data_IF_175914476035
#
_entry.id   IF_175914476035
#
_cell.length_a   1.000
_cell.length_b   1.000
_cell.length_c   1.000
_cell.angle_alpha   90.00
_cell.angle_beta   90.00
_cell.angle_gamma   90.00
#
_symmetry.space_group_name_H-M   'P 1'
#
loop_
_entity.id
_entity.type
_entity.pdbx_description
1 polymer ?
#
# COMPACT_ATOMS: atom_id res chain seq x y z
N UNK A 1 15.49 -11.00 20.36
CA UNK A 1 14.24 -11.61 20.14
C UNK A 1 14.50 -12.03 18.35
N UNK A 2 13.98 -12.53 17.78
CA UNK A 2 14.22 -12.50 15.85
C UNK A 2 12.33 -12.74 15.67
N UNK A 3 11.74 -12.22 14.85
CA UNK A 3 10.55 -11.97 14.88
C UNK A 3 9.94 -12.01 12.91
N UNK A 4 9.69 -12.81 12.54
CA UNK A 4 9.02 -13.20 10.89
C UNK A 4 7.65 -12.65 11.00
N UNK A 5 8.01 -11.57 9.83
CA UNK A 5 6.73 -11.20 9.50
C UNK A 5 6.04 -11.72 8.16
N UNK A 6 4.76 -12.30 7.89
CA UNK A 6 4.57 -12.81 6.45
C UNK A 6 2.94 -12.10 6.33
N UNK A 7 3.06 -11.15 5.20
CA UNK A 7 2.27 -10.37 4.76
C UNK A 7 1.86 -10.87 3.32
N UNK A 8 0.66 -11.70 3.03
CA UNK A 8 0.63 -11.33 1.36
C UNK A 8 -0.41 -10.41 0.92
N UNK A 9 -0.46 -10.33 -0.08
CA UNK A 9 -1.67 -9.62 -0.26
C UNK A 9 -1.28 -8.28 -1.89
N UNK A 10 -2.12 -7.70 -2.52
CA UNK A 10 -1.97 -7.03 -3.70
C UNK A 10 -1.27 -5.75 -3.09
N UNK A 11 -1.11 -4.87 -3.81
CA UNK A 11 -0.08 -3.48 -3.59
C UNK A 11 -0.64 -2.78 -2.28
N UNK A 12 -2.11 -2.32 -2.28
CA UNK A 12 -2.93 -1.50 -1.61
C UNK A 12 -2.64 -2.52 0.11
N UNK A 13 -3.06 -3.94 -0.37
CA UNK A 13 -3.00 -4.58 1.26
C UNK A 13 -1.81 -4.50 2.32
N UNK A 14 -0.46 -4.39 1.45
CA UNK A 14 0.60 -4.76 1.90
C UNK A 14 0.65 -2.65 2.37
N UNK A 15 0.27 -1.95 1.38
CA UNK A 15 0.70 -0.16 1.94
C UNK A 15 -0.10 -0.12 3.46
N UNK A 16 -1.25 -0.87 3.41
CA UNK A 16 -2.31 0.06 4.71
C UNK A 16 -1.81 -0.96 5.59
N UNK A 17 -1.56 -1.78 5.93
CA UNK A 17 -0.93 -2.80 6.67
C UNK A 17 0.53 -2.24 7.38
N UNK A 18 1.22 -1.11 6.09
CA UNK A 18 3.04 -1.30 6.87
C UNK A 18 2.94 -0.60 8.24
N UNK A 19 1.87 0.12 8.54
CA UNK A 19 2.29 0.96 10.13
C UNK A 19 2.38 -0.35 11.14
N UNK A 20 1.05 -1.31 11.25
CA UNK A 20 0.88 -2.48 11.96
C UNK A 20 2.25 -3.85 12.00
N UNK A 21 2.56 -3.64 10.57
CA UNK A 21 4.23 -4.50 10.76
C UNK A 21 5.13 -3.47 10.95
N UNK A 22 5.40 -2.01 10.80
CA UNK A 22 6.71 -1.68 11.58
C UNK A 22 6.06 -1.52 12.97
N UNK A 23 4.71 -1.44 13.81
CA UNK A 23 4.93 -1.57 15.18
C UNK A 23 5.66 -3.13 15.58
N UNK A 24 5.40 -3.77 14.87
CA UNK A 24 5.51 -5.44 15.33
C UNK A 24 7.76 -5.47 15.21
N UNK A 25 8.11 -4.36 14.87
CA UNK A 25 9.92 -4.31 14.69
C UNK A 25 10.36 -4.80 15.95
N UNK A 26 11.51 -5.69 15.50
CA UNK A 26 11.88 -6.33 17.07
C UNK A 26 13.40 -6.31 16.93
N UNK A 27 14.28 -6.92 17.81
CA UNK A 27 15.53 -7.25 17.73
C UNK A 27 16.16 -7.50 16.44
N UNK A 28 15.59 -8.55 15.96
CA UNK A 28 15.83 -8.51 14.14
C UNK A 28 14.67 -8.89 13.98
N UNK A 29 14.16 -8.15 12.76
CA UNK A 29 13.05 -8.50 11.94
C UNK A 29 13.22 -8.82 9.92
N UNK A 30 13.25 -9.95 10.35
CA UNK A 30 12.89 -10.54 8.88
C UNK A 30 11.23 -10.29 7.80
N UNK A 31 10.70 -9.51 6.75
CA UNK A 31 9.93 -9.79 6.35
C UNK A 31 9.08 -10.38 5.41
N UNK A 32 8.60 -11.06 4.78
CA UNK A 32 8.00 -11.90 3.58
C UNK A 32 6.88 -11.12 3.22
N UNK A 33 6.79 -10.91 1.93
CA UNK A 33 6.05 -10.12 1.44
C UNK A 33 6.32 -10.52 0.01
N UNK A 34 4.92 -10.10 -1.11
CA UNK A 34 4.69 -10.63 -2.61
C UNK A 34 6.34 -9.84 -3.13
N UNK A 35 7.15 -10.67 -4.32
CA UNK A 35 8.39 -10.04 -4.78
C UNK A 35 8.25 -8.41 -5.36
N UNK A 36 7.48 -8.30 -5.79
CA UNK A 36 7.30 -6.06 -5.58
C UNK A 36 6.92 -5.63 -4.89
N UNK A 37 6.78 -6.35 -3.82
CA UNK A 37 6.77 -5.30 -2.43
C UNK A 37 7.80 -5.12 -1.94
N UNK A 38 8.84 -6.20 -1.91
CA UNK A 38 10.22 -6.03 -1.28
C UNK A 38 11.21 -5.02 -1.46
N UNK A 39 11.22 -3.98 -2.09
CA UNK A 39 11.64 -2.66 -2.14
C UNK A 39 10.76 -1.83 -1.06
N UNK A 40 9.71 -1.53 -1.13
CA UNK A 40 8.94 -1.00 -0.23
C UNK A 40 8.97 -0.93 1.25
N UNK A 41 9.26 -2.47 1.72
CA UNK A 41 9.84 -3.01 3.47
C UNK A 41 10.99 -2.08 3.95
N UNK A 42 11.41 -1.27 4.41
CA UNK A 42 12.52 -0.46 4.63
C UNK A 42 12.19 -0.08 6.21
N UNK A 43 11.90 -0.83 6.58
CA UNK A 43 12.28 -0.96 8.95
C UNK A 43 12.45 -2.25 8.74
N UNK A 44 12.79 -3.01 8.10
CA UNK A 44 13.04 -4.56 8.69
C UNK A 44 14.24 -4.41 8.34
N UNK A 45 15.42 -5.57 9.04
CA UNK A 45 16.81 -6.20 8.45
C UNK A 45 16.76 -6.55 7.24
N UNK A 46 15.79 -7.88 7.08
CA UNK A 46 16.00 -8.26 5.93
C UNK A 46 14.64 -8.62 5.20
N UNK A 47 14.23 -8.63 3.96
CA UNK A 47 12.89 -8.61 3.22
C UNK A 47 13.25 -9.47 2.56
N UNK A 48 12.51 -10.78 2.14
CA UNK A 48 12.22 -11.86 1.04
C UNK A 48 11.09 -11.56 0.52
N UNK A 49 10.80 -12.12 -0.73
CA UNK A 49 9.96 -12.34 -1.34
C UNK A 49 9.30 -14.14 -0.65
N UNK A 50 8.08 -13.79 -0.74
CA UNK A 50 6.95 -15.17 -0.49
C UNK A 50 7.43 -16.11 -1.14
N UNK A 51 7.34 -16.01 -2.36
CA UNK A 51 8.11 -16.78 -3.62
C UNK A 51 9.51 -17.48 -2.95
N UNK A 52 10.71 -16.68 -2.93
CA UNK A 52 11.67 -16.81 -2.18
C UNK A 52 11.73 -17.35 -1.31
N UNK A 53 10.71 -17.56 -0.57
CA UNK A 53 10.89 -17.59 0.87
C UNK A 53 10.69 -19.55 1.11
N UNK A 54 9.70 -20.05 0.13
CA UNK A 54 9.60 -21.41 -0.15
C UNK A 54 8.17 -21.71 0.33
N UNK A 55 7.83 -20.81 1.03
CA UNK A 55 6.64 -21.25 2.30
C UNK A 55 5.78 -22.36 1.62
N UNK A 56 5.28 -22.06 0.26
CA UNK A 56 4.45 -22.34 -0.34
C UNK A 56 4.85 -24.49 -0.43
N UNK A 57 5.99 -24.53 -0.72
CA UNK A 57 6.09 -26.01 -0.58
C UNK A 57 7.65 -26.48 -0.03
N UNK A 58 7.50 -25.82 1.04
CA UNK A 58 7.86 -26.29 2.89
C UNK A 58 9.10 -26.85 2.16
N UNK A 59 10.25 -26.67 1.99
CA UNK A 59 11.16 -27.35 0.73
C UNK A 59 12.34 -27.49 2.00
N UNK A 60 13.59 -28.36 1.34
CA UNK A 60 14.32 -28.46 2.08
C UNK A 60 15.39 -27.34 2.78
N UNK A 61 15.17 -27.58 4.17
CA UNK A 61 15.92 -26.46 4.73
C UNK A 61 15.16 -25.27 5.20
N UNK A 62 13.89 -25.22 4.90
CA UNK A 62 12.67 -24.61 5.37
C UNK A 62 12.65 -24.35 7.01
N UNK A 63 12.38 -26.09 7.10
CA UNK A 63 11.71 -25.92 8.58
C UNK A 63 12.91 -25.30 9.38
N UNK A 64 14.47 -25.64 9.72
CA UNK A 64 15.49 -24.80 10.16
C UNK A 64 15.13 -23.64 9.99
N UNK A 65 14.84 -23.22 8.92
CA UNK A 65 15.31 -21.12 8.58
C UNK A 65 13.52 -20.86 9.75
N UNK A 66 12.93 -21.45 9.75
CA UNK A 66 11.39 -20.82 10.10
C UNK A 66 11.26 -21.10 11.90
N UNK A 67 12.35 -22.51 11.93
CA UNK A 67 12.17 -22.56 13.36
C UNK A 67 13.27 -21.91 14.30
N UNK A 68 14.33 -20.80 13.27
CA UNK A 68 15.16 -19.75 13.83
C UNK A 68 13.94 -18.41 14.59
N UNK A 69 13.11 -18.66 13.80
CA UNK A 69 12.53 -17.21 14.36
C UNK A 69 11.94 -17.35 15.68
N UNK A 70 11.97 -16.63 17.31
CA UNK A 70 11.39 -16.85 18.16
C UNK A 70 10.11 -16.17 18.03
N UNK A 71 9.12 -15.60 17.19
CA UNK A 71 7.95 -15.22 16.88
C UNK A 71 8.19 -15.57 15.25
N UNK A 72 6.48 -15.80 15.07
CA UNK A 72 6.14 -15.70 13.83
C UNK A 72 4.66 -15.04 13.86
N UNK A 73 4.67 -13.87 13.37
CA UNK A 73 3.30 -12.73 12.56
C UNK A 73 3.07 -13.24 11.47
N UNK A 74 1.58 -13.53 11.38
CA UNK A 74 1.43 -14.45 9.86
C UNK A 74 -0.03 -13.98 9.09
N UNK A 75 -0.06 -12.89 8.20
CA UNK A 75 -1.88 -13.15 7.52
C UNK A 75 -1.63 -13.95 6.36
N UNK A 76 -0.53 -14.69 6.25
CA UNK A 76 -0.53 -15.70 5.60
C UNK A 76 -1.35 -16.76 5.49
N UNK A 77 -2.38 -17.28 4.91
CA UNK A 77 -3.65 -18.47 5.42
C UNK A 77 -3.10 -19.87 5.25
N UNK A 78 -2.77 -20.01 4.09
CA UNK A 78 -2.07 -21.79 3.45
C UNK A 78 -1.32 -22.18 4.61
N UNK A 79 -1.14 -23.66 4.60
CA UNK A 79 -0.24 -24.30 5.25
C UNK A 79 -0.22 -23.79 7.02
N UNK A 80 -1.41 -23.51 7.87
CA UNK A 80 -1.45 -23.09 8.38
C UNK A 80 -0.54 -23.80 9.88
N UNK A 81 -1.68 -25.39 9.55
CA UNK A 81 -1.37 -25.98 10.95
C UNK A 81 0.17 -26.48 10.46
N UNK A 82 0.45 -26.48 9.50
CA UNK A 82 2.00 -27.25 9.50
C UNK A 82 3.04 -26.18 9.75
N UNK A 83 2.38 -24.93 9.35
CA UNK A 83 3.14 -23.58 10.21
C UNK A 83 3.72 -23.65 12.00
N UNK A 84 2.20 -23.90 12.11
CA UNK A 84 1.80 -24.07 13.63
C UNK A 84 2.97 -24.95 14.52
N UNK A 85 2.84 -26.48 13.72
CA UNK A 85 3.53 -27.45 13.74
C UNK A 85 5.26 -27.07 14.22
N UNK A 86 5.56 -26.48 13.01
CA UNK A 86 6.95 -26.40 13.06
C UNK A 86 7.43 -24.70 13.76
N UNK A 87 6.83 -23.91 14.15
CA UNK A 87 6.63 -22.84 15.48
C UNK A 87 5.40 -22.82 16.27
N UNK A 88 5.26 -23.41 17.30
CA UNK A 88 4.44 -22.70 18.05
C UNK A 88 3.89 -21.44 18.41
N UNK A 89 4.89 -20.99 18.52
CA UNK A 89 4.77 -19.25 18.30
C UNK A 89 4.60 -18.46 17.15
N UNK A 90 3.76 -19.14 16.43
CA UNK A 90 3.24 -18.41 14.92
C UNK A 90 1.80 -18.15 15.50
N UNK A 91 1.46 -17.17 15.22
CA UNK A 91 0.17 -15.70 15.14
C UNK A 91 -0.19 -15.53 13.92
N UNK A 92 -1.34 -16.26 14.22
CA UNK A 92 -2.17 -15.64 12.28
C UNK A 92 -3.01 -15.01 13.05
N UNK A 93 -3.47 -13.72 11.99
CA UNK A 93 -4.42 -13.21 11.70
C UNK A 93 -5.20 -13.06 10.33
N UNK A 94 -6.09 -12.17 9.82
CA UNK A 94 -7.30 -12.22 9.44
C UNK A 94 -6.67 -11.47 8.49
N UNK A 95 -6.43 -11.67 7.41
CA UNK A 95 -5.54 -11.43 5.61
C UNK A 95 -6.71 -9.77 5.48
N UNK A 96 -8.26 -9.81 5.58
CA UNK A 96 -9.25 -8.51 5.16
C UNK A 96 -9.68 -8.29 6.27
N UNK A 97 -10.37 -7.12 6.26
CA UNK A 97 -11.36 -6.44 7.21
C UNK A 97 -12.83 -6.92 6.78
N UNK A 98 -13.80 -7.39 7.83
CA UNK A 98 -14.62 -8.22 7.81
C UNK A 98 -15.78 -7.23 7.00
N UNK A 99 -16.69 -7.66 6.46
CA UNK A 99 -17.79 -7.19 5.94
C UNK A 99 -18.52 -5.67 6.42
N UNK A 100 -18.62 -5.99 8.17
CA UNK A 100 -19.16 -5.29 8.56
C UNK A 100 -18.65 -4.10 9.52
N UNK A 101 -17.25 -3.92 9.04
CA UNK A 101 -15.68 -3.26 9.54
C UNK A 101 -15.92 -2.04 9.10
N UNK A 102 -15.84 -1.12 10.60
CA UNK A 102 -15.99 0.54 10.55
C UNK A 102 -15.14 1.43 9.87
N UNK A 103 -14.31 1.08 10.28
CA UNK A 103 -12.85 2.36 10.07
C UNK A 103 -12.40 1.92 9.03
N UNK A 104 -11.40 2.48 8.56
CA UNK A 104 -10.18 2.10 7.71
C UNK A 104 -9.29 0.57 7.94
N UNK A 105 -8.88 0.81 6.93
CA UNK A 105 -8.14 -0.73 6.40
C UNK A 105 -6.64 -0.88 7.11
N UNK A 106 -6.15 -0.07 7.41
CA UNK A 106 -4.83 0.60 8.47
C UNK A 106 -5.61 0.20 9.73
N UNK A 107 -6.22 0.88 10.48
CA UNK A 107 -6.68 0.06 11.85
C UNK A 107 -7.53 -1.01 12.37
N UNK A 108 -7.85 -1.68 11.10
CA UNK A 108 -7.79 -3.30 11.20
C UNK A 108 -6.92 -3.47 11.38
N UNK A 109 -5.46 -3.07 10.69
CA UNK A 109 -4.26 -4.06 10.91
C UNK A 109 -3.83 -3.82 12.37
N UNK A 110 -3.52 -2.37 12.63
CA UNK A 110 -3.11 -1.55 13.69
C UNK A 110 -4.03 -2.57 15.05
N UNK A 111 -4.85 -3.09 15.06
CA UNK A 111 -5.84 -3.35 16.27
C UNK A 111 -5.18 -5.16 16.21
N UNK A 112 -5.28 -5.56 15.05
CA UNK A 112 -5.23 -6.89 15.60
C UNK A 112 -3.67 -7.46 15.83
N UNK A 113 -2.79 -6.17 15.88
CA UNK A 113 -1.09 -6.51 16.41
C UNK A 113 -1.34 -5.36 17.89
N UNK A 114 -2.43 -4.79 18.27
CA UNK A 114 -2.60 -3.99 19.38
C UNK A 114 -1.68 -2.58 19.64
N UNK A 115 -1.53 -1.98 18.17
CA UNK A 115 -0.97 -0.97 17.89
C UNK A 115 -1.84 0.05 17.76
N UNK A 116 -1.51 1.35 18.06
CA UNK A 116 -2.31 2.56 18.20
C UNK A 116 -2.79 2.69 17.17
N UNK A 117 -4.49 3.06 16.82
CA UNK A 117 -5.32 3.25 15.11
C UNK A 117 -4.64 5.17 14.97
N UNK A 118 -5.15 5.23 13.92
CA UNK A 118 -4.82 6.32 13.23
C UNK A 118 -3.47 6.52 12.69
N UNK A 119 -3.34 5.63 12.45
CA UNK A 119 -1.31 5.44 12.29
C UNK A 119 -1.37 5.68 10.27
N UNK A 120 -0.26 6.58 9.89
CA UNK A 120 -0.67 6.66 8.56
C UNK A 120 0.90 5.87 7.90
N UNK A 121 0.39 4.97 6.90
CA UNK A 121 1.10 4.26 6.02
C UNK A 121 2.19 5.56 5.56
N UNK A 122 3.33 5.03 5.64
CA UNK A 122 4.69 5.91 5.13
C UNK A 122 5.43 5.16 4.66
N UNK A 123 5.91 5.25 3.53
CA UNK A 123 7.35 4.90 2.54
C UNK A 123 8.16 5.92 2.48
N UNK A 124 9.61 5.72 2.35
CA UNK A 124 10.65 6.97 2.28
C UNK A 124 10.92 6.77 0.71
N UNK A 125 10.30 7.87 0.27
CA UNK A 125 11.38 7.67 -1.28
C UNK A 125 12.24 9.17 -1.88
N UNK A 126 13.61 8.56 -2.22
CA UNK A 126 13.92 9.85 -2.30
C UNK A 126 13.43 10.82 -3.82
N UNK A 127 13.11 12.00 -3.52
CA UNK A 127 12.37 12.98 -4.25
C UNK A 127 13.50 13.24 -4.69
N UNK A 128 13.63 13.09 -6.33
CA UNK A 128 14.86 13.09 -6.75
C UNK A 128 14.99 14.93 -7.59
N UNK A 129 13.58 15.42 -7.77
CA UNK A 129 13.80 16.29 -8.66
C UNK A 129 11.97 16.94 -8.28
N UNK A 130 11.94 17.94 -7.56
CA UNK A 130 10.78 18.44 -7.36
C UNK A 130 9.99 18.88 -8.98
N UNK A 131 8.99 18.50 -9.40
CA UNK A 131 7.73 18.76 -10.75
C UNK A 131 6.90 19.43 -10.41
N UNK A 132 6.77 20.86 -10.92
CA UNK A 132 5.20 21.13 -11.24
C UNK A 132 4.31 20.46 -11.94
N UNK A 133 4.10 19.23 -12.21
CA UNK A 133 3.01 18.69 -12.97
C UNK A 133 1.68 17.85 -11.81
N UNK A 134 0.92 17.31 -12.78
CA UNK A 134 -0.10 16.62 -11.85
C UNK A 134 0.13 14.85 -12.57
N UNK A 135 0.58 14.01 -11.30
CA UNK A 135 0.36 12.42 -11.93
C UNK A 135 -0.66 12.37 -11.93
N UNK A 136 -1.10 11.64 -13.28
CA UNK A 136 -2.57 10.87 -12.72
C UNK A 136 -2.44 9.13 -13.43
N UNK A 137 -2.64 7.78 -12.48
CA UNK A 137 -3.28 6.97 -13.15
C UNK A 137 -4.48 6.31 -12.81
N UNK A 138 -4.58 6.28 -14.44
CA UNK A 138 -6.23 5.89 -14.90
C UNK A 138 -6.73 4.34 -14.21
N UNK A 139 -5.72 3.54 -13.89
CA UNK A 139 -5.65 2.24 -14.41
C UNK A 139 -6.06 1.95 -12.46
N UNK A 140 -6.80 0.41 -12.19
CA UNK A 140 -6.93 0.05 -10.93
C UNK A 140 -6.75 -1.79 -11.16
N UNK A 141 -7.07 -2.51 -10.34
CA UNK A 141 -6.51 -3.92 -10.45
C UNK A 141 -7.94 -4.87 -10.61
N UNK A 142 -9.06 -3.62 -11.10
CA UNK A 142 -10.59 -4.39 -11.45
C UNK A 142 -10.99 -3.08 -12.32
N UNK A 143 -11.33 -3.37 -13.75
CA UNK A 143 -12.04 -2.84 -14.80
C UNK A 143 -13.20 -1.76 -13.86
N UNK A 144 -14.11 -2.31 -12.96
CA UNK A 144 -15.02 -1.87 -12.66
C UNK A 144 -14.85 -0.94 -11.76
N UNK A 145 -13.85 -0.30 -11.64
CA UNK A 145 -13.15 0.67 -10.47
C UNK A 145 -12.67 1.73 -11.19
N UNK A 146 -12.62 1.62 -12.44
CA UNK A 146 -11.88 2.86 -12.87
C UNK A 146 -13.00 3.69 -13.54
N UNK A 147 -12.52 5.05 -13.23
CA UNK A 147 -13.50 6.18 -13.84
C UNK A 147 -13.20 6.31 -15.23
N UNK A 148 -14.00 6.79 -15.86
CA UNK A 148 -13.79 6.74 -17.37
C UNK A 148 -12.76 7.14 -18.08
N UNK A 149 -11.79 6.48 -18.90
CA UNK A 149 -11.00 7.05 -19.31
C UNK A 149 -11.18 8.41 -20.30
N UNK A 150 -12.48 8.56 -20.64
CA UNK A 150 -12.36 9.85 -21.38
C UNK A 150 -12.56 10.88 -20.46
N UNK A 151 -13.40 10.39 -19.09
CA UNK A 151 -13.11 11.91 -18.09
C UNK A 151 -11.62 12.19 -17.67
N UNK A 152 -10.69 11.24 -17.75
CA UNK A 152 -9.43 11.08 -17.24
C UNK A 152 -8.70 12.15 -18.48
N UNK A 153 -8.87 11.93 -19.56
CA UNK A 153 -8.74 13.09 -20.75
C UNK A 153 -8.83 14.37 -20.73
N UNK A 154 -10.56 14.47 -20.51
CA UNK A 154 -11.01 15.40 -20.38
C UNK A 154 -10.58 16.49 -18.86
N UNK A 155 -10.18 15.92 -18.06
CA UNK A 155 -9.87 16.63 -16.46
C UNK A 155 -8.67 17.05 -16.96
N UNK A 156 -7.62 16.48 -17.59
CA UNK A 156 -5.85 16.64 -17.89
C UNK A 156 -6.06 18.23 -18.91
N UNK A 157 -6.94 18.35 -19.69
CA UNK A 157 -7.31 19.62 -20.40
C UNK A 157 -7.53 20.42 -19.68
N UNK A 158 -7.88 20.49 -18.50
CA UNK A 158 -8.37 21.18 -17.90
C UNK A 158 -7.88 21.50 -16.27
N UNK A 159 -6.74 20.76 -16.38
CA UNK A 159 -6.08 21.07 -14.74
C UNK A 159 -4.55 22.41 -15.40
N UNK A 160 -4.92 22.90 -13.70
CA UNK A 160 -3.79 24.50 -14.42
C UNK A 160 -2.09 24.02 -14.40
N UNK A 161 -1.98 22.51 -13.89
CA UNK A 161 -0.70 21.83 -13.92
C UNK A 161 -0.09 20.74 -15.67
N UNK A 162 0.97 20.95 -16.22
CA UNK A 162 1.31 19.79 -16.65
C UNK A 162 1.00 18.47 -16.67
N UNK A 163 0.15 17.55 -17.24
CA UNK A 163 -0.22 15.95 -16.50
C UNK A 163 0.89 15.32 -17.14
N UNK A 164 1.38 14.29 -16.29
CA UNK A 164 1.92 13.22 -16.60
C UNK A 164 1.38 12.04 -16.23
N UNK A 165 1.26 10.89 -17.00
CA UNK A 165 0.55 9.77 -17.16
C UNK A 165 1.56 8.04 -16.44
N UNK A 166 1.08 8.18 -15.30
CA UNK A 166 2.09 7.17 -15.03
C UNK A 166 1.59 6.16 -15.62
N UNK A 167 2.87 5.50 -16.25
CA UNK A 167 2.85 4.03 -17.76
C UNK A 167 3.72 3.11 -16.85
N UNK A 168 3.57 1.73 -17.20
CA UNK A 168 4.52 0.53 -16.99
C UNK A 168 5.64 0.53 -17.51
N UNK A 169 6.50 1.74 -16.90
CA UNK A 169 8.09 1.71 -17.51
C UNK A 169 8.95 2.11 -16.44
N UNK A 170 8.55 1.89 -15.17
CA UNK A 170 9.40 1.87 -13.80
C UNK A 170 9.99 0.31 -13.95
N UNK A 171 11.04 -0.58 -13.37
CA UNK A 171 11.59 -1.27 -12.76
C UNK A 171 11.45 -1.92 -11.95
N UNK A 172 11.10 -1.36 -10.80
CA UNK A 172 10.44 -1.34 -9.39
C UNK A 172 9.10 -0.21 -8.88
N UNK A 173 8.62 -0.62 -8.02
CA UNK A 173 7.36 0.10 -7.07
C UNK A 173 8.24 1.00 -6.03
N UNK A 174 9.53 1.19 -6.01
CA UNK A 174 10.03 2.12 -5.03
C UNK A 174 10.71 2.97 -6.47
N UNK A 175 10.96 3.07 -7.45
CA UNK A 175 11.52 3.65 -8.54
C UNK A 175 10.08 4.37 -8.79
N UNK A 176 8.57 3.62 -9.34
CA UNK A 176 7.57 4.70 -9.33
C UNK A 176 7.10 5.63 -7.79
N UNK A 177 7.53 4.71 -6.73
CA UNK A 177 7.06 5.88 -5.97
C UNK A 177 8.11 7.40 -5.68
N UNK A 178 9.28 6.94 -5.76
CA UNK A 178 10.32 7.78 -6.17
C UNK A 178 9.82 8.76 -6.96
N UNK A 179 9.18 8.92 -7.94
CA UNK A 179 9.25 9.48 -9.52
C UNK A 179 7.93 9.76 -8.82
N UNK A 180 6.70 9.36 -8.11
CA UNK A 180 5.51 10.24 -7.67
C UNK A 180 5.99 11.37 -6.46
N UNK A 181 6.80 10.82 -5.98
CA UNK A 181 7.30 11.79 -4.75
C UNK A 181 7.64 13.23 -5.78
N UNK A 182 7.99 13.36 -6.79
CA UNK A 182 8.22 14.56 -7.32
C UNK A 182 7.18 15.11 -7.95
N UNK A 183 5.95 15.02 -7.43
CA UNK A 183 4.67 15.66 -8.31
C UNK A 183 4.11 16.58 -7.20
N UNK A 184 3.48 17.32 -7.64
CA UNK A 184 2.79 18.32 -7.06
C UNK A 184 1.04 17.94 -6.90
N UNK A 185 1.06 17.24 -7.49
CA UNK A 185 -0.67 16.09 -7.00
C UNK A 185 -0.67 14.89 -7.66
N UNK A 186 -1.51 14.03 -7.23
CA UNK A 186 -1.63 12.54 -7.92
C UNK A 186 -2.86 12.40 -7.75
N UNK A 187 -3.69 12.12 -8.76
CA UNK A 187 -5.12 11.64 -9.25
C UNK A 187 -5.46 10.49 -9.51
N UNK A 188 -5.58 9.37 -8.96
CA UNK A 188 -5.93 8.06 -9.63
C UNK A 188 -7.29 7.56 -8.62
N UNK A 189 -7.30 5.91 -9.33
CA UNK A 189 -8.77 5.34 -9.20
C UNK A 189 -7.91 4.39 -7.76
N UNK A 190 -9.12 4.11 -6.73
CA UNK A 190 -9.56 2.99 -5.56
C UNK A 190 -7.94 1.68 -6.49
N UNK A 191 -6.86 1.82 -6.27
CA UNK A 191 -5.67 0.97 -6.70
C UNK A 191 -4.59 0.70 -5.55
N UNK A 192 -3.43 0.33 -5.90
CA UNK A 192 -2.41 -0.18 -4.87
C UNK A 192 -1.44 1.47 -5.06
N UNK A 193 -1.50 1.82 -6.65
CA UNK A 193 -0.62 3.03 -6.29
C UNK A 193 -0.77 4.04 -5.93
N UNK A 194 -2.93 4.13 -5.95
CA UNK A 194 -3.09 5.60 -5.36
C UNK A 194 -2.79 5.54 -3.59
N UNK A 195 -2.65 4.22 -3.04
CA UNK A 195 -2.03 4.34 -1.62
C UNK A 195 -0.59 4.51 -1.35
N UNK A 196 0.27 3.93 -2.45
CA UNK A 196 1.49 4.26 -2.71
C UNK A 196 1.49 5.41 -3.09
N UNK A 197 1.09 6.51 -3.48
CA UNK A 197 1.51 7.97 -3.86
C UNK A 197 0.89 8.66 -2.04
N UNK A 198 -0.57 8.25 -2.01
CA UNK A 198 -0.66 9.02 -0.17
C UNK A 198 0.15 8.75 0.66
N UNK A 199 1.11 7.10 0.46
CA UNK A 199 2.35 6.62 1.25
C UNK A 199 3.67 7.52 1.30
N UNK A 200 4.20 7.96 0.45
CA UNK A 200 5.03 8.39 -0.30
C UNK A 200 4.94 10.12 0.02
N UNK A 201 3.79 10.87 0.57
CA UNK A 201 3.07 12.32 0.78
C UNK A 201 3.01 12.91 0.24
N UNK A 202 2.51 12.46 -1.06
CA UNK A 202 2.18 13.29 -2.21
C UNK A 202 1.05 13.65 -2.23
N UNK A 203 0.08 14.91 -2.35
CA UNK A 203 -1.24 15.27 -1.98
C UNK A 203 -1.74 14.40 -3.05
N UNK A 204 -2.76 13.38 -2.72
CA UNK A 204 -3.63 12.60 -3.63
C UNK A 204 -5.59 12.79 -3.61
N UNK A 205 -5.04 12.84 -5.09
CA UNK A 205 -6.89 12.20 -4.81
C UNK A 205 -7.34 11.23 -5.25
N UNK A 206 -8.20 10.65 -4.33
CA UNK A 206 -8.19 9.03 -4.94
C UNK A 206 -10.06 9.14 -5.41
N UNK A 207 -10.09 8.93 -6.35
CA UNK A 207 -11.40 8.15 -7.13
C UNK A 207 -11.89 6.79 -6.92
N UNK A 208 -13.03 6.67 -6.08
CA UNK A 208 -13.55 5.30 -5.93
C UNK A 208 -15.02 5.03 -6.70
N UNK A 209 -15.63 3.87 -7.29
CA UNK A 209 -16.87 3.96 -7.46
C UNK A 209 -17.11 2.65 -6.54
N UNK A 210 -17.10 1.18 -7.15
CA UNK A 210 -17.85 0.07 -6.06
C UNK A 210 -17.00 -0.07 -4.37
N UNK A 211 -16.26 0.37 -4.83
CA UNK A 211 -15.76 -0.06 -3.16
C UNK A 211 -15.99 0.58 -2.03
N UNK A 212 -16.13 0.48 -0.79
CA UNK A 212 -16.21 1.54 0.06
C UNK A 212 -14.78 2.42 0.64
N UNK A 213 -14.69 3.67 0.68
CA UNK A 213 -13.43 4.55 0.58
C UNK A 213 -13.60 4.91 2.22
N UNK A 214 -14.10 4.43 3.28
CA UNK A 214 -14.04 4.44 4.81
C UNK A 214 -13.32 3.52 4.79
N UNK A 215 -13.54 2.28 4.47
CA UNK A 215 -12.07 1.13 4.74
C UNK A 215 -10.90 1.29 3.78
N UNK A 216 -11.22 1.66 2.40
CA UNK A 216 -9.78 1.52 1.62
C UNK A 216 -9.72 2.64 1.44
N UNK A 217 -10.16 4.16 1.81
CA UNK A 217 -9.77 5.03 1.29
C UNK A 217 -8.03 5.71 1.75
N UNK A 218 -6.78 6.15 0.93
CA UNK A 218 -5.81 6.10 1.36
C UNK A 218 -5.61 7.31 2.68
N UNK A 219 -5.09 6.79 3.63
CA UNK A 219 -5.23 7.77 4.88
C UNK A 219 -4.71 9.41 4.21
N UNK A 220 -5.09 10.15 4.32
CA UNK A 220 -4.81 11.84 4.21
C UNK A 220 -5.12 12.18 2.50
N UNK A 221 -5.99 10.87 2.06
CA UNK A 221 -5.96 11.59 0.33
C UNK A 221 -7.65 11.76 0.37
N UNK A 222 -7.41 13.18 -0.05
CA UNK A 222 -9.04 13.51 -0.83
C UNK A 222 -10.05 12.30 -1.69
N UNK A 223 -10.80 12.27 -0.62
CA UNK A 223 -11.82 10.87 -1.46
C UNK A 223 -12.93 11.15 -2.22
N UNK A 224 -13.11 11.26 -3.70
CA UNK A 224 -14.26 11.30 -4.39
C UNK A 224 -14.78 10.42 -4.53
N UNK A 225 -16.43 9.89 -4.89
CA UNK A 225 -16.66 8.92 -4.71
C UNK A 225 -17.49 9.01 -6.59
N UNK A 226 -17.91 8.30 -7.11
CA UNK A 226 -18.42 8.95 -8.91
C UNK A 226 -18.26 10.20 -8.89
N UNK A 227 -17.36 11.08 -9.08
CA UNK A 227 -17.48 12.46 -8.97
C UNK A 227 -17.42 12.61 -10.74
N UNK A 228 -18.18 13.73 -10.95
CA UNK A 228 -18.03 14.74 -11.89
C UNK A 228 -16.64 15.08 -12.18
N UNK A 229 -16.26 15.90 -13.61
CA UNK A 229 -15.02 16.64 -13.89
C UNK A 229 -14.99 17.33 -12.66
N UNK A 230 -15.86 18.39 -12.85
CA UNK A 230 -15.55 19.75 -11.67
C UNK A 230 -15.38 19.66 -10.77
N UNK A 231 -16.13 18.31 -9.93
CA UNK A 231 -15.89 17.89 -8.76
C UNK A 231 -14.27 17.42 -8.38
N UNK A 232 -13.63 16.88 -8.94
CA UNK A 232 -12.04 16.71 -9.37
C UNK A 232 -11.27 17.79 -9.47
N UNK A 233 -11.78 18.31 -10.56
CA UNK A 233 -11.28 19.93 -10.33
C UNK A 233 -11.00 21.02 -9.26
N UNK A 234 -12.27 21.53 -8.27
CA UNK A 234 -12.22 21.59 -7.33
C UNK A 234 -11.41 21.12 -6.08
N UNK A 235 -11.33 19.89 -6.15
CA UNK A 235 -10.56 19.57 -4.72
C UNK A 235 -9.10 19.08 -5.82
N UNK A 236 -8.58 19.02 -6.95
CA UNK A 236 -7.50 19.75 -7.37
C UNK A 236 -6.91 20.99 -7.39
N UNK A 237 -7.77 21.73 -6.86
CA UNK A 237 -7.70 23.36 -6.91
C UNK A 237 -7.35 23.77 -5.33
N UNK A 238 -8.21 22.73 -4.61
CA UNK A 238 -7.36 22.74 -3.31
C UNK A 238 -6.19 22.41 -2.62
N UNK A 239 -5.80 20.83 -2.90
CA UNK A 239 -5.07 20.21 -2.96
C UNK A 239 -3.97 21.44 -3.15
N UNK A 240 -3.84 21.75 -4.86
CA UNK A 240 -2.32 22.64 -4.80
C UNK A 240 -2.42 23.81 -4.08
N UNK A 241 -3.29 24.32 -4.15
CA UNK A 241 -3.49 25.71 -3.05
C UNK A 241 -3.12 25.38 -1.72
N UNK A 242 -2.90 24.63 -0.84
CA UNK A 242 -2.57 23.76 0.51
C UNK A 242 -1.30 23.41 0.54
N UNK A 243 -0.50 23.38 -0.56
CA UNK A 243 1.26 23.12 -0.83
C UNK A 243 1.77 24.22 -0.91
N UNK A 244 1.44 25.66 -1.20
CA UNK A 244 2.25 26.77 -0.95
C UNK A 244 2.52 27.17 -0.02
N UNK A 245 3.57 26.18 1.02
CA UNK A 245 4.07 26.56 1.79
C UNK A 245 5.76 26.47 2.22
#
# INVERSE_FOLDING_TARGET
MRRLLIRPGAIGDVIVSLPALAFLKAGYTEVWVPGALVPLIQFADKVVSIAASRIDVMADGFAERFQAFDEVVSWYGSNKEALEELNPRCVFHQTLPPKDWALNATDFYAQQVGAPLGLVPKIAAKQNVARETVVIHPFSGSASKNWPMESYLRLAERLPLPVEWAQERFESLLELAEWIAGARLYIGNDSGITHLAAAVGVPTIAIFGPSDPKIWGPVGAAILRNPTIDEVLSAASERLASVRR
#
